data_IF_470965738872
#
_entry.id   IF_470965738872
#
_cell.length_a   1.000
_cell.length_b   1.000
_cell.length_c   1.000
_cell.angle_alpha   90.00
_cell.angle_beta   90.00
_cell.angle_gamma   90.00
#
_symmetry.space_group_name_H-M   'P 1'
#
loop_
_entity.id
_entity.type
_entity.pdbx_description
1 polymer ?
#
# COMPACT_ATOMS: atom_id res chain seq x y z
N UNK A 1 3.89 9.52 2.35
CA UNK A 1 3.93 10.84 3.00
C UNK A 1 4.38 10.20 4.38
N UNK A 2 5.75 11.08 4.95
CA UNK A 2 6.21 11.09 5.61
C UNK A 2 6.55 12.49 6.33
N UNK A 3 6.42 12.80 7.76
CA UNK A 3 6.50 13.69 8.53
C UNK A 3 8.05 14.28 8.54
N UNK A 4 8.27 15.21 9.04
CA UNK A 4 9.82 15.75 9.28
C UNK A 4 11.04 14.46 9.67
N UNK A 5 9.59 13.75 10.67
CA UNK A 5 10.54 12.93 11.74
C UNK A 5 10.47 11.60 11.25
N UNK A 6 10.62 11.64 9.57
CA UNK A 6 10.26 10.19 8.68
C UNK A 6 9.08 9.18 8.85
N UNK A 7 7.96 9.86 9.73
CA UNK A 7 7.28 8.39 10.19
C UNK A 7 6.04 8.54 8.90
N UNK A 8 5.85 7.50 8.76
CA UNK A 8 4.63 7.58 7.79
C UNK A 8 3.13 8.15 8.17
N UNK A 9 2.98 9.33 7.65
CA UNK A 9 1.42 10.00 7.76
C UNK A 9 0.43 9.93 6.66
N UNK A 10 0.71 9.67 5.50
CA UNK A 10 -0.36 9.29 4.53
C UNK A 10 0.22 8.15 3.32
N UNK A 11 -0.61 7.30 2.96
CA UNK A 11 -0.34 6.82 1.40
C UNK A 11 -1.15 7.38 0.54
N UNK A 12 -0.55 7.81 -0.80
CA UNK A 12 -1.47 8.87 -2.01
C UNK A 12 -1.46 7.61 -3.05
N UNK A 13 -2.74 6.93 -3.65
CA UNK A 13 -2.96 6.63 -5.14
C UNK A 13 -3.21 7.11 -5.96
N UNK A 14 -3.03 6.23 -7.53
CA UNK A 14 -3.62 7.59 -8.53
C UNK A 14 -5.15 7.73 -8.53
N UNK A 15 -6.01 7.11 -7.89
CA UNK A 15 -7.06 7.72 -7.84
C UNK A 15 -7.46 8.77 -6.83
N UNK A 16 -6.78 8.65 -5.95
CA UNK A 16 -6.76 10.31 -4.86
C UNK A 16 -6.52 12.06 -5.45
N UNK A 17 -5.79 11.86 -6.47
CA UNK A 17 -5.86 13.38 -6.87
C UNK A 17 -6.99 13.35 -7.32
N UNK A 18 -7.24 12.64 -9.07
CA UNK A 18 -8.56 12.88 -9.68
C UNK A 18 -9.82 13.21 -8.73
N UNK A 19 -9.87 12.47 -7.84
CA UNK A 19 -11.00 12.52 -6.79
C UNK A 19 -11.00 13.64 -6.14
N UNK A 20 -9.63 14.05 -5.78
CA UNK A 20 -9.74 15.68 -4.86
C UNK A 20 -10.36 16.49 -5.94
N UNK A 21 -9.78 16.67 -7.36
CA UNK A 21 -9.90 17.90 -8.89
C UNK A 21 -11.34 17.45 -8.61
N UNK A 22 -11.92 16.54 -8.64
CA UNK A 22 -13.38 16.74 -9.09
C UNK A 22 -14.30 16.79 -8.01
N UNK A 23 -13.58 16.84 -6.74
CA UNK A 23 -14.49 16.97 -5.30
C UNK A 23 -14.36 18.56 -4.58
N UNK A 24 -13.13 19.18 -5.14
CA UNK A 24 -12.49 20.41 -4.41
C UNK A 24 -12.88 21.91 -4.93
N UNK A 25 -13.67 22.04 -6.43
CA UNK A 25 -13.47 22.55 -7.64
C UNK A 25 -12.42 23.68 -7.57
N UNK A 26 -11.13 23.43 -7.27
CA UNK A 26 -10.18 24.17 -7.14
C UNK A 26 -9.00 23.53 -8.24
N UNK A 27 -8.02 24.28 -8.99
CA UNK A 27 -6.84 23.85 -9.30
C UNK A 27 -6.40 22.94 -8.41
N UNK A 28 -5.91 21.72 -9.29
CA UNK A 28 -4.71 20.88 -8.85
C UNK A 28 -3.55 21.28 -7.66
N UNK A 29 -2.87 22.40 -8.54
CA UNK A 29 -2.43 23.15 -8.05
C UNK A 29 -2.18 23.64 -6.73
N UNK A 30 -3.48 23.98 -6.60
CA UNK A 30 -4.18 24.87 -5.12
C UNK A 30 -3.78 23.68 -4.18
N UNK A 31 -4.49 22.62 -4.67
CA UNK A 31 -5.06 21.69 -3.43
C UNK A 31 -3.82 21.13 -2.67
N UNK A 32 -3.37 21.34 -1.46
CA UNK A 32 -2.17 20.74 -0.48
C UNK A 32 -1.96 18.95 -0.61
N UNK A 33 -1.28 18.49 -1.11
CA UNK A 33 -1.42 17.33 -0.62
C UNK A 33 -1.56 16.52 0.17
N UNK A 34 -1.45 16.75 1.27
CA UNK A 34 -2.56 16.88 2.56
C UNK A 34 -3.67 16.80 3.20
N UNK A 35 -4.64 17.49 2.12
CA UNK A 35 -5.83 17.44 1.88
C UNK A 35 -6.46 16.45 0.92
N UNK A 36 -5.41 16.15 0.80
CA UNK A 36 -6.00 14.40 -0.42
C UNK A 36 -5.88 13.34 0.25
N UNK A 37 -5.10 12.99 0.98
CA UNK A 37 -4.76 11.97 1.78
C UNK A 37 -5.50 11.50 2.72
N UNK A 38 -6.02 10.48 2.57
CA UNK A 38 -7.21 9.89 3.44
C UNK A 38 -7.18 9.65 5.16
N UNK A 39 -6.95 10.89 6.00
CA UNK A 39 -6.75 10.38 7.21
C UNK A 39 -7.26 8.98 8.44
N UNK A 40 -6.34 7.94 8.42
CA UNK A 40 -6.88 6.82 8.56
C UNK A 40 -5.77 6.29 8.90
N UNK A 41 -6.02 4.75 9.43
CA UNK A 41 -5.60 3.38 9.63
C UNK A 41 -4.32 2.73 8.64
N UNK A 42 -3.44 3.77 8.90
CA UNK A 42 -1.84 3.41 7.63
C UNK A 42 -1.54 2.30 7.71
N UNK A 43 -2.01 0.92 7.04
CA UNK A 43 -1.70 -0.21 6.80
C UNK A 43 0.22 -0.12 6.71
N UNK A 44 0.93 -0.74 7.75
CA UNK A 44 2.40 -1.05 7.35
C UNK A 44 2.97 -2.36 7.87
N UNK A 45 3.88 -2.96 7.56
CA UNK A 45 4.65 -4.06 7.60
C UNK A 45 5.89 -3.69 8.75
N UNK A 46 6.52 -4.19 9.37
CA UNK A 46 8.33 -4.51 9.65
C UNK A 46 9.13 -4.83 8.57
N UNK A 47 10.37 -4.81 8.89
CA UNK A 47 11.31 -5.57 7.93
C UNK A 47 11.07 -6.90 7.99
N UNK A 48 11.28 -7.00 9.79
CA UNK A 48 12.01 -8.60 10.21
C UNK A 48 9.80 -9.40 10.44
N UNK A 49 8.61 -8.52 9.57
CA UNK A 49 7.74 -9.37 9.71
C UNK A 49 7.85 -10.57 8.30
N UNK A 50 7.34 -11.96 8.62
CA UNK A 50 7.19 -12.74 7.47
C UNK A 50 6.33 -12.04 6.35
N UNK A 51 6.12 -12.58 5.16
CA UNK A 51 5.96 -11.85 3.69
C UNK A 51 4.85 -12.08 3.75
N UNK A 52 4.10 -13.73 4.89
CA UNK A 52 3.00 -14.07 4.51
C UNK A 52 1.89 -12.90 5.07
N UNK A 53 2.33 -12.64 6.22
CA UNK A 53 1.81 -11.37 6.90
C UNK A 53 1.48 -10.12 6.20
N UNK A 54 2.50 -9.39 5.18
CA UNK A 54 2.63 -8.90 4.51
C UNK A 54 1.22 -9.12 3.41
N UNK A 55 1.20 -10.30 2.28
CA UNK A 55 0.34 -10.56 1.94
C UNK A 55 -1.22 -10.64 2.19
N UNK A 56 -1.38 -11.10 3.54
CA UNK A 56 -2.25 -11.01 4.44
C UNK A 56 -3.01 -9.81 4.91
N UNK A 57 -2.09 -8.74 4.97
CA UNK A 57 -2.53 -7.07 5.51
C UNK A 57 -2.89 -6.83 3.82
N UNK A 58 -1.89 -7.14 2.75
CA UNK A 58 -2.64 -6.90 1.62
C UNK A 58 -3.50 -7.15 1.28
N UNK A 59 -4.04 -8.58 1.31
CA UNK A 59 -5.34 -9.13 1.14
C UNK A 59 -6.32 -8.58 1.87
N UNK A 60 -6.34 -8.22 3.37
CA UNK A 60 -7.46 -7.84 4.11
C UNK A 60 -7.67 -6.64 3.76
N UNK A 61 -7.03 -5.73 3.51
CA UNK A 61 -7.40 -4.16 3.34
C UNK A 61 -7.23 -3.91 1.37
N UNK A 62 -7.18 -4.72 1.11
CA UNK A 62 -7.55 -5.00 -0.21
C UNK A 62 -5.89 -3.46 -1.19
N UNK A 63 -4.76 -3.42 -0.13
CA UNK A 63 -4.05 -2.51 -0.64
C UNK A 63 -3.03 -3.59 -1.60
N UNK A 64 -2.09 -2.80 -2.16
CA UNK A 64 -1.16 -3.63 -3.52
C UNK A 64 0.25 -2.90 -3.10
N UNK A 65 0.16 -1.90 -2.01
CA UNK A 65 1.59 -1.40 -1.85
C UNK A 65 1.71 -1.20 -0.15
N UNK A 66 2.59 -1.67 0.69
CA UNK A 66 2.60 -1.67 2.21
C UNK A 66 3.97 -1.09 2.45
N UNK A 67 3.45 0.25 3.02
CA UNK A 67 4.85 0.67 3.58
C UNK A 67 5.60 -0.11 4.45
N UNK A 68 6.97 0.16 4.31
CA UNK A 68 7.43 -1.42 5.42
C UNK A 68 8.58 0.11 6.29
N UNK A 69 7.91 -0.05 7.52
CA UNK A 69 8.36 0.57 9.05
C UNK A 69 8.96 -0.11 10.36
N UNK A 70 9.97 0.54 10.86
CA UNK A 70 10.90 0.21 11.63
C UNK A 70 9.49 0.48 13.22
N UNK A 71 10.40 -0.35 13.98
CA UNK A 71 9.98 0.19 15.41
C UNK A 71 9.86 1.40 16.02
N UNK A 72 9.99 2.39 15.56
CA UNK A 72 9.61 3.77 15.74
C UNK A 72 8.57 4.45 14.95
N UNK A 73 8.03 3.46 13.79
CA UNK A 73 7.06 3.93 12.75
C UNK A 73 7.67 4.41 11.04
N UNK A 74 9.29 5.21 11.51
CA UNK A 74 9.84 5.50 10.30
C UNK A 74 9.74 4.37 9.31
N UNK A 75 9.98 5.17 8.01
CA UNK A 75 9.42 4.44 6.79
C UNK A 75 11.46 4.36 6.14
N UNK A 76 11.07 2.57 5.92
CA UNK A 76 12.15 2.06 5.47
C UNK A 76 12.35 2.15 3.95
N UNK A 77 11.00 1.41 3.47
CA UNK A 77 10.88 1.41 2.21
C UNK A 77 9.11 1.03 1.46
N UNK A 78 9.00 0.36 0.38
CA UNK A 78 7.22 0.40 0.33
C UNK A 78 7.70 -1.13 -0.53
N UNK A 79 6.56 -1.89 -0.14
CA UNK A 79 6.69 -3.03 -0.46
C UNK A 79 5.77 -3.60 -1.45
N UNK A 80 5.51 -3.70 -2.56
CA UNK A 80 4.69 -4.05 -3.42
C UNK A 80 4.28 -5.46 -3.38
N UNK A 81 2.65 -5.63 -4.25
CA UNK A 81 2.62 -7.03 -4.53
C UNK A 81 3.32 -7.71 -5.48
N UNK A 82 3.54 -6.93 -6.28
CA UNK A 82 4.88 -7.05 -7.91
C UNK A 82 5.51 -7.35 -7.53
N UNK A 83 6.40 -7.03 -6.14
CA UNK A 83 7.64 -7.34 -5.74
C UNK A 83 7.89 -9.01 -5.28
N UNK A 84 7.08 -8.81 -4.61
CA UNK A 84 6.54 -10.42 -4.20
C UNK A 84 6.15 -11.07 -5.40
N UNK A 85 5.23 -11.16 -6.09
CA UNK A 85 5.21 -12.02 -7.88
C UNK A 85 6.50 -11.99 -8.25
N UNK A 86 7.12 -10.98 -8.12
CA UNK A 86 9.17 -10.98 -8.94
C UNK A 86 9.41 -12.24 -8.10
N UNK A 87 9.40 -11.98 -7.14
CA UNK A 87 10.37 -13.17 -6.03
C UNK A 87 9.88 -14.26 -6.03
N UNK A 88 8.78 -14.40 -6.01
CA UNK A 88 8.20 -16.25 -5.82
C UNK A 88 8.77 -16.82 -7.63
N UNK A 89 8.64 -15.88 -8.36
CA UNK A 89 9.01 -16.72 -9.70
C UNK A 89 10.75 -16.60 -9.70
N UNK A 90 11.60 -16.39 -9.15
CA UNK A 90 12.92 -16.51 -8.24
C UNK A 90 13.28 -17.70 -8.03
N UNK A 91 14.36 -18.48 -8.72
CA UNK A 91 15.01 -19.87 -8.39
C UNK A 91 15.47 -19.77 -6.60
N UNK A 92 14.79 -20.80 -5.93
CA UNK A 92 15.28 -20.66 -4.50
C UNK A 92 14.43 -19.48 -3.66
N UNK A 93 13.55 -18.98 -4.12
CA UNK A 93 12.12 -18.29 -3.55
C UNK A 93 11.35 -19.24 -2.15
N UNK A 94 11.50 -18.89 -1.04
CA UNK A 94 10.61 -19.25 -0.11
C UNK A 94 9.14 -19.23 -0.23
N UNK A 95 8.91 -18.01 -0.60
CA UNK A 95 7.49 -18.13 -1.23
C UNK A 95 6.63 -18.41 -2.48
N UNK A 96 5.31 -19.15 -1.76
CA UNK A 96 4.83 -19.88 -2.82
C UNK A 96 4.42 -19.09 -3.64
N UNK A 97 4.23 -19.46 -5.14
CA UNK A 97 3.05 -18.93 -6.51
C UNK A 97 1.83 -18.78 -5.52
N UNK A 98 0.73 -19.86 -4.98
CA UNK A 98 -0.39 -20.00 -4.65
C UNK A 98 -0.54 -18.75 -3.52
N UNK A 99 0.11 -18.69 -2.63
CA UNK A 99 0.40 -17.46 -1.35
C UNK A 99 -0.09 -16.46 -2.10
N UNK A 100 0.96 -15.75 -3.08
CA UNK A 100 0.74 -14.20 -3.71
C UNK A 100 -0.71 -14.56 -4.88
N UNK A 101 -0.58 -15.55 -5.50
CA UNK A 101 -2.24 -15.47 -6.08
C UNK A 101 -3.13 -15.19 -4.98
N UNK A 102 -3.48 -16.67 -4.04
CA UNK A 102 -4.68 -16.13 -3.08
C UNK A 102 -4.73 -14.45 -2.24
N UNK A 103 -2.99 -14.04 -2.19
CA UNK A 103 -3.65 -11.97 -1.89
C UNK A 103 -4.04 -11.57 -3.14
N UNK A 104 -3.56 -11.67 -4.56
CA UNK A 104 -3.59 -11.12 -5.68
C UNK A 104 -5.17 -11.56 -5.92
N UNK A 105 -5.97 -12.37 -5.41
CA UNK A 105 -7.40 -12.47 -5.38
C UNK A 105 -8.00 -11.62 -4.82
N UNK A 106 -7.38 -12.16 -3.44
CA UNK A 106 -8.57 -11.38 -2.34
C UNK A 106 -8.33 -9.65 -2.15
N UNK A 107 -7.17 -9.47 -2.98
CA UNK A 107 -6.77 -7.65 -3.35
C UNK A 107 -8.42 -6.98 -4.05
N UNK A 108 -8.76 -8.19 -5.62
CA UNK A 108 -9.52 -7.77 -6.75
C UNK A 108 -10.86 -8.35 -6.55
N UNK A 109 -10.69 -8.75 -5.25
CA UNK A 109 -12.38 -9.71 -5.07
C UNK A 109 -13.60 -8.54 -5.13
N UNK A 110 -13.49 -6.90 -5.06
CA UNK A 110 -14.10 -6.17 -5.31
C UNK A 110 -14.08 -5.30 -6.52
N UNK A 111 -14.78 -5.83 -7.22
CA UNK A 111 -14.92 -4.89 -8.94
C UNK A 111 -16.49 -5.70 -9.40
N UNK A 112 -17.49 -5.81 -8.59
CA UNK A 112 -18.52 -5.64 -8.73
C UNK A 112 -19.23 -4.92 -8.13
N UNK A 113 -20.61 -4.15 -7.84
CA UNK A 113 -21.32 -3.59 -7.42
C UNK A 113 -20.71 -2.31 -6.78
N UNK A 114 -22.32 -1.27 -7.78
CA UNK A 114 -22.31 -0.41 -8.27
C UNK A 114 -21.71 1.06 -9.21
#
# INVERSE_FOLDING_TARGET
>A
MVDEREKVVGVITDRDLPLAMATKNRLSADIPVREIVEKGDIKACSPDDDVKKALKIMGEHQIRRLPVVNEQGQIQSMLSIYDLIRHSQAEGGELSDNNVMEATKAISSQQAVA
#
